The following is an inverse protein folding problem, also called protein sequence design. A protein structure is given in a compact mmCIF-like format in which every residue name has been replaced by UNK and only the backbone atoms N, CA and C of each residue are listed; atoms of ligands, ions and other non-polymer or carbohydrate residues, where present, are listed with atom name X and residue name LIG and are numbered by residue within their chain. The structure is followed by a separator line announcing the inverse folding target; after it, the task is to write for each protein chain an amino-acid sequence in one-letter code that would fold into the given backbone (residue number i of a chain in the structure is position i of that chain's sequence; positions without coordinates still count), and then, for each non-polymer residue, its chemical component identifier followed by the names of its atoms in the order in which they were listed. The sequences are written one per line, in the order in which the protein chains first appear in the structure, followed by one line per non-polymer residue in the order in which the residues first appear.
data_IF_276286404846
#
_entry.id   IF_276286404846
#
_cell.length_a   1.000
_cell.length_b   1.000
_cell.length_c   1.000
_cell.angle_alpha   90.00
_cell.angle_beta   90.00
_cell.angle_gamma   90.00
#
_symmetry.space_group_name_H-M   'P 1'
#
loop_
_entity.id
_entity.type
_entity.pdbx_description
1 polymer ?
#
# COMPACT_ATOMS: atom_id res chain seq x y z
N UNK A 1 25.06 10.87 -5.67
CA UNK A 1 24.53 9.66 -6.86
C UNK A 1 23.21 9.32 -6.21
N UNK A 2 23.19 8.67 -5.16
CA UNK A 2 21.92 8.32 -4.64
C UNK A 2 20.54 8.76 -4.91
N UNK A 3 20.01 9.94 -4.80
CA UNK A 3 19.61 10.69 -5.11
C UNK A 3 19.27 11.03 -6.37
N UNK A 4 20.32 11.25 -7.02
CA UNK A 4 19.56 11.60 -8.58
C UNK A 4 19.45 9.87 -9.39
N UNK A 5 19.89 8.74 -8.99
CA UNK A 5 20.03 7.75 -8.90
C UNK A 5 18.09 7.27 -8.81
N UNK A 6 17.62 7.40 -7.19
CA UNK A 6 16.16 7.91 -7.44
C UNK A 6 15.30 8.24 -8.14
N UNK A 7 16.02 9.75 -8.29
CA UNK A 7 15.29 10.48 -9.63
C UNK A 7 15.07 9.55 -10.92
N UNK A 8 15.86 8.86 -11.15
CA UNK A 8 15.88 8.39 -12.77
C UNK A 8 14.64 6.87 -12.11
N UNK A 9 14.80 6.36 -11.05
CA UNK A 9 13.80 4.80 -11.06
C UNK A 9 12.30 5.68 -10.83
N UNK A 10 12.18 6.56 -10.05
CA UNK A 10 11.04 7.44 -10.32
C UNK A 10 10.25 7.92 -11.73
N UNK A 11 11.46 8.46 -12.39
CA UNK A 11 11.01 8.85 -13.73
C UNK A 11 10.73 7.68 -14.76
N UNK A 12 11.11 6.15 -14.34
CA UNK A 12 11.51 5.35 -15.52
C UNK A 12 12.27 5.32 -15.71
N UNK A 13 13.00 6.18 -16.29
CA UNK A 13 14.71 6.17 -17.18
C UNK A 13 15.66 4.75 -16.94
N UNK A 14 15.04 3.95 -17.50
CA UNK A 14 15.62 2.13 -18.08
C UNK A 14 17.02 2.40 -18.21
N UNK A 15 17.35 3.44 -18.93
CA UNK A 15 18.66 3.55 -19.94
C UNK A 15 19.84 4.00 -19.22
N UNK A 16 19.33 5.17 -18.11
CA UNK A 16 20.15 6.22 -16.87
C UNK A 16 20.70 4.81 -15.70
N UNK A 17 19.44 4.08 -15.30
CA UNK A 17 19.21 3.04 -14.35
C UNK A 17 20.53 1.61 -15.09
N UNK A 18 19.77 1.30 -15.56
CA UNK A 18 21.39 0.13 -16.13
C UNK A 18 22.46 0.88 -16.45
N UNK A 19 22.62 1.98 -16.79
CA UNK A 19 23.97 2.20 -16.89
C UNK A 19 24.98 3.15 -15.61
N UNK A 20 24.13 3.42 -14.66
CA UNK A 20 24.48 3.37 -13.34
C UNK A 20 24.31 2.35 -12.20
N UNK A 21 24.00 1.04 -12.61
CA UNK A 21 23.84 -0.16 -12.13
C UNK A 21 24.92 -0.93 -13.25
N UNK A 22 25.65 -0.98 -14.09
CA UNK A 22 26.37 -1.16 -15.08
C UNK A 22 27.54 -0.66 -14.37
N UNK A 23 27.90 0.94 -14.15
CA UNK A 23 29.33 1.08 -13.52
C UNK A 23 29.17 1.49 -12.05
N UNK A 24 27.84 0.97 -11.14
CA UNK A 24 28.27 0.42 -9.59
C UNK A 24 26.79 -0.28 -9.40
N UNK A 25 27.03 -1.65 -9.60
CA UNK A 25 26.08 -2.31 -9.03
C UNK A 25 25.25 -1.73 -7.49
N UNK A 26 26.24 -1.42 -6.59
CA UNK A 26 25.72 -1.22 -5.52
C UNK A 26 24.47 0.07 -5.35
N UNK A 27 24.42 0.63 -6.35
CA UNK A 27 23.85 1.64 -6.39
C UNK A 27 21.93 1.39 -6.00
N UNK A 28 22.16 0.15 -7.25
CA UNK A 28 20.50 -0.66 -7.08
C UNK A 28 19.82 -0.55 -5.54
N UNK A 29 20.83 -0.89 -4.59
CA UNK A 29 20.45 -0.78 -3.34
C UNK A 29 20.60 0.37 -2.43
N UNK A 30 20.61 1.33 -3.08
CA UNK A 30 20.40 2.72 -2.38
C UNK A 30 19.21 3.05 -1.46
N UNK A 31 19.17 3.92 -0.76
CA UNK A 31 17.72 4.38 0.13
C UNK A 31 18.17 5.70 -0.06
N UNK A 32 16.39 6.23 0.20
CA UNK A 32 16.13 7.52 -0.06
C UNK A 32 16.82 7.98 2.09
N UNK A 33 16.59 9.46 1.98
CA UNK A 33 17.21 9.82 4.28
C UNK A 33 15.71 9.13 4.63
N UNK A 34 14.52 8.49 4.08
CA UNK A 34 13.63 8.17 4.91
C UNK A 34 13.86 6.61 4.94
N UNK A 35 14.87 5.64 4.36
CA UNK A 35 15.01 4.20 4.48
C UNK A 35 14.63 3.61 3.07
N UNK A 36 13.37 4.10 2.11
CA UNK A 36 13.06 3.79 1.60
C UNK A 36 14.12 3.19 0.43
N UNK A 37 14.09 1.43 -0.21
CA UNK A 37 15.13 1.75 -1.41
C UNK A 37 14.40 1.94 -2.56
N UNK A 38 15.56 1.98 -3.75
CA UNK A 38 15.20 2.22 -5.16
C UNK A 38 14.34 1.16 -5.30
N UNK A 39 14.22 0.29 -4.79
CA UNK A 39 13.46 -0.71 -5.34
C UNK A 39 11.76 -0.30 -4.97
N UNK A 40 11.44 -0.28 -3.83
CA UNK A 40 10.43 0.06 -3.20
C UNK A 40 9.90 1.35 -4.14
N UNK A 41 10.70 2.29 -4.46
CA UNK A 41 10.24 3.56 -5.20
C UNK A 41 9.86 3.30 -6.78
N UNK A 42 10.33 2.08 -7.50
CA UNK A 42 10.26 1.72 -8.84
C UNK A 42 8.69 1.12 -8.60
N UNK A 43 8.13 0.47 -7.14
CA UNK A 43 6.37 0.30 -7.04
C UNK A 43 5.99 1.43 -6.68
N UNK A 44 6.20 2.25 -5.99
CA UNK A 44 5.44 3.45 -5.74
C UNK A 44 5.19 4.11 -7.15
N UNK A 45 6.00 4.47 -7.70
CA UNK A 45 5.67 5.17 -9.25
C UNK A 45 5.54 4.51 -10.15
N UNK A 46 5.03 3.23 -9.88
CA UNK A 46 4.62 2.13 -10.84
C UNK A 46 5.15 2.07 -12.54
N UNK A 47 6.46 1.93 -11.92
CA UNK A 47 7.73 1.78 -12.95
C UNK A 47 7.93 -0.05 -12.99
N UNK A 48 6.91 -0.71 -13.48
CA UNK A 48 7.07 -2.12 -13.62
C UNK A 48 8.73 -3.01 -14.42
N UNK A 49 9.37 -2.50 -15.73
CA UNK A 49 10.25 -2.56 -15.90
C UNK A 49 11.63 -2.18 -15.18
N UNK A 50 11.20 -1.03 -14.21
CA UNK A 50 12.23 -0.62 -13.33
C UNK A 50 12.61 -1.16 -11.94
N UNK A 51 10.81 -1.95 -11.75
CA UNK A 51 11.28 -2.81 -10.66
C UNK A 51 11.90 -4.46 -11.01
N UNK A 52 11.75 -4.53 -12.26
CA UNK A 52 11.56 -6.09 -12.15
C UNK A 52 13.07 -6.32 -12.71
N UNK A 53 13.75 -5.31 -13.07
CA UNK A 53 15.04 -4.74 -13.02
C UNK A 53 16.13 -4.41 -12.12
N UNK A 54 15.74 -4.26 -11.15
CA UNK A 54 16.21 -3.81 -10.21
C UNK A 54 16.22 -5.04 -8.83
N UNK A 55 14.87 -5.62 -8.81
CA UNK A 55 14.34 -7.10 -8.32
C UNK A 55 16.02 -8.05 -8.35
N UNK A 56 16.51 -7.40 -9.74
CA UNK A 56 17.66 -8.56 -10.09
C UNK A 56 19.12 -8.47 -9.10
N UNK A 57 19.24 -7.01 -8.76
CA UNK A 57 20.11 -6.46 -8.23
C UNK A 57 20.09 -5.96 -6.53
N UNK A 58 18.98 -6.43 -6.16
CA UNK A 58 18.36 -6.11 -4.75
C UNK A 58 19.11 -6.77 -3.74
N UNK A 59 19.59 -8.27 -4.03
CA UNK A 59 19.90 -9.02 -3.18
C UNK A 59 19.34 -9.82 -2.16
N UNK A 60 19.12 -9.74 -0.60
CA UNK A 60 18.08 -10.12 0.11
C UNK A 60 17.29 -8.55 0.25
N UNK A 61 16.14 -9.12 -0.07
CA UNK A 61 14.98 -8.46 0.90
C UNK A 61 14.78 -7.91 2.25
N UNK A 62 14.27 -6.72 2.61
CA UNK A 62 13.69 -6.61 3.63
C UNK A 62 12.33 -7.52 3.61
N UNK A 63 11.84 -7.60 4.74
CA UNK A 63 10.25 -7.72 4.83
C UNK A 63 9.55 -7.03 4.19
N UNK A 64 9.44 -5.31 4.33
CA UNK A 64 8.91 -4.34 3.58
C UNK A 64 8.71 -4.63 2.07
N UNK A 65 9.95 -4.85 1.85
CA UNK A 65 10.09 -5.04 0.29
C UNK A 65 10.15 -6.61 -0.10
N UNK A 66 10.17 -7.39 0.35
CA UNK A 66 8.86 -8.67 -0.19
C UNK A 66 7.39 -8.52 0.06
N UNK A 67 7.04 -7.69 0.99
CA UNK A 67 5.51 -7.35 1.19
C UNK A 67 5.08 -6.43 -0.40
N UNK A 68 5.73 -5.77 -0.38
CA UNK A 68 5.20 -4.58 -1.35
C UNK A 68 5.75 -5.66 -2.72
N UNK A 69 6.42 -6.31 -2.95
CA UNK A 69 6.77 -7.39 -4.42
C UNK A 69 5.75 -8.22 -4.47
N UNK A 70 4.75 -8.82 -2.67
CA UNK A 70 4.36 -9.88 -2.85
C UNK A 70 5.14 -11.39 -2.98
N UNK A 71 6.49 -10.74 -2.36
CA UNK A 71 7.41 -11.91 -2.81
C UNK A 71 7.06 -12.92 -1.87
N UNK A 72 6.18 -14.08 -1.27
CA UNK A 72 5.81 -14.85 -0.51
C UNK A 72 6.95 -15.31 -0.08
N UNK A 73 7.82 -16.37 -1.43
CA UNK A 73 8.67 -17.60 -0.51
C UNK A 73 9.77 -16.25 0.13
N UNK A 74 10.12 -15.43 -0.28
CA UNK A 74 10.81 -14.57 0.77
C UNK A 74 10.33 -13.99 1.78
N UNK A 75 9.29 -13.95 2.20
CA UNK A 75 8.49 -13.62 2.96
C UNK A 75 8.40 -14.80 4.22
N UNK A 76 7.98 -16.02 3.45
CA UNK A 76 8.02 -17.03 4.61
C UNK A 76 9.16 -17.33 5.01
N UNK A 77 10.56 -17.45 4.46
CA UNK A 77 11.99 -17.12 5.08
C UNK A 77 12.06 -16.80 6.06
N UNK A 78 11.50 -15.14 5.68
CA UNK A 78 12.02 -13.83 7.08
C UNK A 78 11.20 -14.05 8.25
N UNK A 79 9.76 -14.61 8.32
CA UNK A 79 9.18 -14.85 9.07
C UNK A 79 9.48 -15.87 9.59
N UNK A 80 9.87 -17.19 8.88
CA UNK A 80 10.23 -18.65 10.02
C UNK A 80 11.76 -17.90 10.44
N UNK A 81 12.08 -17.05 10.39
CA UNK A 81 13.82 -16.93 10.98
C UNK A 81 13.80 -15.68 12.09
N UNK A 82 12.56 -15.30 12.15
CA UNK A 82 11.73 -14.34 12.98
C UNK A 82 10.75 -13.44 12.70
N UNK A 83 9.47 -14.39 13.66
CA UNK A 83 8.05 -13.84 13.51
C UNK A 83 7.37 -12.30 13.74
N UNK A 84 8.56 -11.99 14.92
CA UNK A 84 8.04 -10.61 14.29
C UNK A 84 8.34 -9.63 13.59
N UNK A 85 9.07 -10.01 12.40
CA UNK A 85 9.49 -9.19 11.24
C UNK A 85 8.07 -8.48 10.72
N UNK A 86 6.92 -9.35 10.88
CA UNK A 86 5.83 -9.01 10.95
C UNK A 86 5.42 -7.89 10.78
N UNK A 87 5.94 -7.04 11.57
CA UNK A 87 5.39 -6.28 13.26
C UNK A 87 6.70 -4.71 12.45
N UNK A 88 7.76 -5.31 11.94
CA UNK A 88 8.68 -3.95 10.81
C UNK A 88 7.84 -3.02 10.30
N UNK A 89 8.38 -1.73 10.50
CA UNK A 89 7.60 -0.83 10.06
C UNK A 89 8.94 -0.44 8.85
N UNK A 90 8.56 -0.13 8.00
CA UNK A 90 9.20 0.24 6.74
C UNK A 90 9.69 1.81 6.92
N UNK A 91 11.04 2.49 5.91
CA UNK A 91 11.71 3.51 6.72
C UNK A 91 10.68 4.98 6.08
N UNK A 92 9.49 4.61 5.83
CA UNK A 92 8.55 5.47 5.33
C UNK A 92 6.97 5.35 6.23
N UNK A 93 7.41 4.29 7.09
CA UNK A 93 6.20 4.26 8.25
C UNK A 93 5.18 3.63 8.08
N UNK A 94 5.77 2.60 6.81
CA UNK A 94 4.33 1.42 6.30
C UNK A 94 4.87 0.21 6.73
N UNK A 95 3.22 -0.67 8.10
CA UNK A 95 3.67 -2.21 8.10
C UNK A 95 3.81 -3.10 7.46
N UNK A 96 3.96 -4.38 7.13
CA UNK A 96 4.41 -5.13 5.88
C UNK A 96 3.15 -5.27 4.96
N UNK A 97 1.91 -5.66 6.18
CA UNK A 97 0.91 -5.85 6.01
C UNK A 97 0.12 -4.59 4.97
N UNK A 98 0.43 -3.25 5.51
CA UNK A 98 -0.73 -1.81 4.55
C UNK A 98 0.50 -2.31 3.33
N UNK A 99 1.66 -2.29 2.94
CA UNK A 99 2.49 -2.75 1.95
C UNK A 99 1.73 -3.63 0.92
N UNK A 100 1.53 -4.70 1.66
CA UNK A 100 0.78 -6.48 1.03
C UNK A 100 -0.01 -5.80 0.43
N UNK A 101 -1.15 -5.26 1.28
CA UNK A 101 -2.87 -4.49 0.86
C UNK A 101 -2.64 -3.51 -0.03
N UNK A 102 -1.11 -2.67 -0.32
CA UNK A 102 -1.31 -1.78 -1.39
C UNK A 102 -0.80 -2.31 -2.60
N UNK A 103 0.26 -3.13 -2.80
CA UNK A 103 1.11 -3.17 -3.78
C UNK A 103 1.24 -4.35 -3.92
N UNK A 104 0.89 -5.60 -3.32
CA UNK A 104 0.81 -6.76 -3.24
C UNK A 104 -0.03 -8.25 -3.73
N UNK A 105 -0.18 -8.51 -2.97
CA UNK A 105 -0.79 -9.94 -3.42
C UNK A 105 -2.23 -10.82 -2.56
N UNK A 106 -2.96 -10.92 -2.59
CA UNK A 106 -3.99 -11.78 -1.79
C UNK A 106 -3.01 -12.47 -1.12
N UNK A 107 -1.79 -13.36 -1.70
CA UNK A 107 -1.47 -14.19 -1.09
C UNK A 107 -0.58 -13.72 0.14
N UNK A 108 -0.22 -12.73 -0.41
CA UNK A 108 0.88 -11.92 0.46
C UNK A 108 0.09 -11.34 1.93
N UNK A 109 -0.86 -10.81 1.95
CA UNK A 109 -1.89 -10.23 2.51
C UNK A 109 -2.23 -11.61 3.68
N UNK A 110 -3.09 -12.37 3.11
CA UNK A 110 -3.41 -14.06 4.16
C UNK A 110 -2.11 -14.13 4.65
N UNK A 111 -0.79 -14.86 4.13
CA UNK A 111 0.21 -15.14 4.52
C UNK A 111 0.60 -14.52 5.77
N UNK A 112 0.51 -12.65 5.68
CA UNK A 112 1.38 -11.75 6.99
C UNK A 112 0.25 -12.37 8.38
N UNK A 113 -0.97 -12.24 7.63
CA UNK A 113 -2.17 -12.38 8.96
C UNK A 113 -2.23 -13.46 9.39
N UNK A 114 -2.01 -14.96 8.88
CA UNK A 114 -1.68 -16.23 9.52
C UNK A 114 -0.68 -15.96 10.21
N UNK A 115 0.25 -15.29 10.34
CA UNK A 115 1.66 -14.98 10.88
C UNK A 115 1.36 -13.72 11.91
N UNK A 116 0.68 -13.15 12.00
CA UNK A 116 0.48 -12.32 13.34
C UNK A 116 0.40 -10.87 13.00
N UNK A 117 0.15 -10.62 11.38
CA UNK A 117 0.20 -9.02 11.51
C UNK A 117 -1.01 -8.70 11.98
N UNK A 118 -0.79 -7.59 12.97
CA UNK A 118 -1.83 -6.94 13.39
C UNK A 118 -2.87 -6.26 12.39
N UNK A 119 -4.32 -6.49 11.98
CA UNK A 119 -5.35 -6.06 11.31
C UNK A 119 -5.47 -4.68 11.54
N UNK A 120 -5.27 -3.82 12.88
CA UNK A 120 -5.76 -2.55 13.47
C UNK A 120 -4.62 -2.14 13.53
N UNK A 121 -3.14 -2.18 13.04
CA UNK A 121 -2.01 -1.57 13.29
C UNK A 121 -2.28 0.29 12.62
N UNK A 122 -1.72 0.84 12.92
CA UNK A 122 -1.95 2.04 12.30
C UNK A 122 -0.44 2.64 11.97
N UNK A 123 -0.58 3.05 10.51
CA UNK A 123 1.20 3.28 9.61
C UNK A 123 1.46 4.92 10.76
N UNK A 124 3.26 4.13 10.67
CA UNK A 124 3.50 5.24 11.63
C UNK A 124 3.65 6.74 10.27
N UNK A 125 3.50 7.02 9.36
CA UNK A 125 3.14 8.17 8.62
C UNK A 125 2.36 8.69 8.72
N UNK A 126 2.34 10.47 8.72
CA UNK A 126 1.21 11.28 8.82
C UNK A 126 0.08 10.86 8.29
N UNK A 127 -0.37 9.91 7.57
CA UNK A 127 -1.47 9.59 7.18
C UNK A 127 -2.12 8.64 8.11
N UNK A 128 -1.83 7.76 8.98
CA UNK A 128 -2.18 7.62 10.18
C UNK A 128 -3.20 6.28 9.96
N UNK A 129 -3.16 5.89 9.03
CA UNK A 129 -4.06 4.49 8.37
C UNK A 129 -4.01 3.37 8.54
N UNK A 130 -5.25 2.53 8.71
CA UNK A 130 -4.81 1.09 8.64
C UNK A 130 -5.16 0.20 7.16
N UNK A 131 -4.30 -1.14 7.04
CA UNK A 131 -4.25 -1.50 5.77
C UNK A 131 -5.22 -1.71 5.03
N UNK A 132 -7.00 -1.44 5.62
CA UNK A 132 -7.75 -1.57 4.76
C UNK A 132 -7.56 -0.05 3.55
N UNK A 133 -7.45 0.95 4.27
CA UNK A 133 -7.05 2.55 3.93
C UNK A 133 -6.48 2.16 2.98
N UNK A 134 -5.42 1.67 3.29
CA UNK A 134 -3.72 1.42 2.13
C UNK A 134 -4.75 0.98 0.91
N UNK A 135 -4.99 -0.56 0.89
CA UNK A 135 -5.71 -1.04 0.02
C UNK A 135 -6.63 -0.40 -0.56
N UNK A 136 -7.50 0.08 0.07
CA UNK A 136 -7.86 1.39 -1.38
C UNK A 136 -7.92 2.60 -1.66
N UNK A 137 -6.83 2.84 -1.15
CA UNK A 137 -5.76 4.44 -1.10
C UNK A 137 -4.65 4.36 -2.82
N UNK A 138 -4.50 2.98 -2.60
CA UNK A 138 -3.33 2.65 -3.38
C UNK A 138 -3.53 1.64 -4.23
N UNK A 139 -4.08 0.26 -3.83
CA UNK A 139 -4.42 -1.17 -4.42
C UNK A 139 -5.70 -1.02 -5.52
N UNK A 140 -6.34 -0.36 -5.05
CA UNK A 140 -8.08 -0.46 -5.10
C UNK A 140 -8.33 -2.08 -5.26
N UNK A 141 -7.82 -2.92 -5.18
CA UNK A 141 -8.48 -4.12 -5.14
C UNK A 141 -9.52 -4.31 -3.91
N UNK A 142 -10.20 -4.49 -4.53
CA UNK A 142 -11.58 -5.16 -4.14
C UNK A 142 -11.57 -6.79 -3.26
N UNK A 143 -10.49 -7.81 -4.08
CA UNK A 143 -10.19 -9.17 -3.50
C UNK A 143 -9.63 -9.43 -1.93
N UNK A 144 -8.58 -8.25 -2.19
CA UNK A 144 -7.65 -7.92 -0.66
C UNK A 144 -8.64 -7.54 0.20
N UNK A 145 -9.43 -6.28 -0.46
CA UNK A 145 -10.10 -5.58 0.67
C UNK A 145 -11.12 -6.06 1.48
N UNK A 146 -11.87 -7.25 0.58
CA UNK A 146 -12.49 -8.78 1.03
C UNK A 146 -11.99 -9.15 2.14
N UNK A 147 -10.87 -9.74 1.82
CA UNK A 147 -9.79 -10.58 2.89
C UNK A 147 -9.87 -10.08 3.99
N UNK A 148 -9.39 -8.92 3.70
CA UNK A 148 -8.94 -7.72 4.97
C UNK A 148 -10.48 -7.43 6.03
N UNK A 149 -11.41 -7.09 5.20
CA UNK A 149 -12.87 -7.12 6.27
C UNK A 149 -13.25 -8.65 6.76
N UNK A 150 -13.06 -9.89 6.09
CA UNK A 150 -13.26 -11.08 6.60
C UNK A 150 -11.91 -11.19 7.92
N UNK A 151 -10.79 -10.92 8.01
CA UNK A 151 -9.88 -10.93 9.00
C UNK A 151 -9.93 -9.93 9.60
N UNK A 152 -11.63 -9.18 10.21
CA UNK A 152 -11.65 -8.13 11.26
C UNK A 152 -11.40 -6.82 11.03
N UNK A 153 -11.59 -6.07 9.76
CA UNK A 153 -10.71 -4.91 9.90
C UNK A 153 -12.14 -4.18 9.72
N UNK A 154 -11.74 -3.08 10.19
CA UNK A 154 -12.66 -2.14 10.86
C UNK A 154 -12.82 -1.33 9.45
N UNK A 155 -14.10 -1.48 9.36
CA UNK A 155 -14.98 -0.78 8.26
C UNK A 155 -15.48 0.68 8.06
N UNK A 156 -15.18 1.17 9.77
CA UNK A 156 -15.54 2.45 9.82
C UNK A 156 -14.31 2.98 10.57
N UNK A 157 -12.95 2.63 10.58
CA UNK A 157 -12.05 2.80 10.99
C UNK A 157 -11.39 4.47 10.29
N UNK A 158 -11.14 5.69 11.37
CA UNK A 158 -10.70 6.48 10.82
C UNK A 158 -8.89 6.85 10.35
N UNK A 159 -8.51 7.63 9.42
CA UNK A 159 -7.72 8.15 9.30
C UNK A 159 -7.01 9.42 9.17
N UNK A 160 -5.82 10.08 9.39
CA UNK A 160 -6.13 11.07 9.49
C UNK A 160 -6.64 12.34 8.69
N UNK A 161 -7.36 13.54 9.41
CA UNK A 161 -8.23 14.17 8.36
C UNK A 161 -9.53 13.38 8.93
N UNK A 162 -9.99 12.06 9.90
CA UNK A 162 -10.81 11.58 9.84
C UNK A 162 -11.75 11.11 8.78
N UNK A 163 -10.89 10.56 7.69
CA UNK A 163 -11.22 9.56 6.72
C UNK A 163 -11.21 8.30 7.13
N UNK A 164 -12.64 7.92 6.25
CA UNK A 164 -13.02 6.43 6.30
C UNK A 164 -12.90 5.64 5.08
N UNK A 165 -12.88 4.43 5.23
CA UNK A 165 -12.35 3.72 3.96
C UNK A 165 -13.16 3.58 2.77
N UNK A 166 -14.72 4.18 3.18
CA UNK A 166 -15.91 4.69 2.44
C UNK A 166 -15.27 5.99 1.91
N UNK A 167 -14.70 7.27 2.29
CA UNK A 167 -14.77 8.36 2.01
C UNK A 167 -13.51 8.29 0.77
N UNK A 168 -12.80 7.16 0.91
CA UNK A 168 -11.66 7.08 -0.09
C UNK A 168 -12.15 6.45 -1.12
N UNK A 169 -12.80 5.59 -1.31
CA UNK A 169 -13.79 4.42 -1.76
C UNK A 169 -14.60 5.51 -2.72
N UNK A 170 -15.22 6.77 -2.22
CA UNK A 170 -15.96 7.25 -2.72
C UNK A 170 -15.58 7.99 -3.59
N UNK A 171 -13.95 8.78 -3.00
CA UNK A 171 -13.52 9.36 -3.99
C UNK A 171 -12.94 9.29 -5.24
N UNK A 172 -12.27 7.48 -4.67
CA UNK A 172 -11.66 7.36 -6.01
C UNK A 172 -12.75 6.93 -7.08
N UNK A 173 -14.12 6.84 -6.73
CA UNK A 173 -15.43 6.47 -7.89
C UNK A 173 -15.84 4.95 -7.87
N UNK A 174 -14.64 4.00 -7.32
CA UNK A 174 -14.58 2.73 -6.97
C UNK A 174 -16.22 2.37 -6.52
N UNK A 175 -17.15 1.90 -7.84
CA UNK A 175 -18.88 0.86 -7.22
C UNK A 175 -18.24 0.08 -6.80
N UNK A 176 -18.08 -1.02 -6.91
CA UNK A 176 -17.54 -2.39 -6.48
C UNK A 176 -17.13 -2.08 -4.99
N UNK A 177 -16.04 -1.48 -5.12
CA UNK A 177 -15.68 -1.17 -3.27
C UNK A 177 -16.31 -0.30 -2.54
N UNK A 178 -17.11 0.40 -3.04
CA UNK A 178 -18.39 0.94 -2.06
C UNK A 178 -19.47 0.13 -1.80
N UNK A 179 -19.40 -0.76 -2.54
CA UNK A 179 -20.87 -2.09 -1.96
C UNK A 179 -20.16 -2.67 -0.98
N UNK A 180 -18.89 -3.36 -1.38
CA UNK A 180 -18.10 -4.02 -0.62
C UNK A 180 -18.69 -3.35 1.22
N UNK A 181 -17.96 -2.29 1.11
CA UNK A 181 -18.28 -1.83 2.08
C UNK A 181 -19.34 -0.96 2.72
N UNK A 182 -20.16 -1.09 2.03
CA UNK A 182 -21.81 -0.85 2.43
C UNK A 182 -22.56 -2.55 3.18
N UNK A 183 -22.14 -2.89 2.56
CA UNK A 183 -22.43 -4.56 2.72
C UNK A 183 -21.46 -4.83 3.58
N UNK A 184 -20.56 -4.30 4.38
CA UNK A 184 -19.83 -4.90 5.45
C UNK A 184 -20.06 -4.05 6.80
N UNK A 185 -21.21 -2.45 6.45
CA UNK A 185 -21.81 -1.95 7.38
C UNK A 185 -20.84 -0.60 7.70
N UNK A 186 -20.39 -0.31 6.28
CA UNK A 186 -20.03 1.19 6.66
C UNK A 186 -20.71 2.32 6.41
N UNK A 187 -20.77 3.55 7.68
CA UNK A 187 -21.14 4.33 7.71
C UNK A 187 -21.52 5.31 6.48
N UNK A 188 -22.35 5.72 6.07
CA UNK A 188 -22.68 6.14 4.50
C UNK A 188 -22.43 7.39 5.12
N UNK A 189 -23.12 8.19 6.40
CA UNK A 189 -23.27 9.55 7.33
C UNK A 189 -21.97 9.66 7.63
N UNK A 190 -20.90 9.33 8.18
CA UNK A 190 -20.01 9.38 8.38
C UNK A 190 -19.28 10.62 7.81
N UNK A 191 -18.77 11.84 9.25
CA UNK A 191 -17.96 13.02 8.32
C UNK A 191 -16.66 12.76 8.22
N UNK A 192 -15.83 13.39 7.69
CA UNK A 192 -14.55 13.76 7.87
C UNK A 192 -14.33 14.87 8.83
N UNK A 193 -13.02 15.29 9.12
CA UNK A 193 -12.65 16.71 9.67
C UNK A 193 -12.86 18.06 8.94
N UNK A 194 -13.49 17.95 7.44
CA UNK A 194 -13.79 19.01 7.10
C UNK A 194 -15.76 19.05 6.91
N UNK A 195 -16.11 17.99 7.81
CA UNK A 195 -17.87 18.00 7.43
C UNK A 195 -18.00 17.36 6.13
N UNK A 196 -17.37 16.55 5.55
CA UNK A 196 -17.50 16.05 4.12
C UNK A 196 -18.18 14.09 4.81
N UNK A 197 -19.03 14.37 3.68
CA UNK A 197 -19.49 12.67 3.56
C UNK A 197 -18.52 12.42 2.72
N UNK A 198 -18.86 10.38 2.65
CA UNK A 198 -18.31 10.27 1.32
C UNK A 198 -19.29 10.35 0.32
N UNK A 199 -20.81 10.76 -0.07
CA UNK A 199 -21.12 11.22 -1.00
C UNK A 199 -21.48 12.60 -1.48
N UNK A 200 -20.33 13.39 -0.91
CA UNK A 200 -19.91 14.97 -1.54
C UNK A 200 -18.80 14.84 -1.60
N UNK A 201 -17.58 13.65 -1.53
CA UNK A 201 -16.44 13.28 -2.22
C UNK A 201 -17.10 12.64 -3.48
N UNK A 202 -18.07 11.69 -3.84
CA UNK A 202 -18.52 11.44 -5.20
C UNK A 202 -18.94 12.16 -5.90
N UNK A 203 -19.63 13.54 -5.11
CA UNK A 203 -20.45 14.44 -6.08
C UNK A 203 -19.02 15.80 -6.47
N UNK A 204 -18.12 15.93 -5.78
CA UNK A 204 -17.39 16.97 -5.74
C UNK A 204 -16.30 16.20 -7.08
N UNK A 205 -16.18 15.26 -7.13
CA UNK A 205 -15.24 14.25 -8.43
C UNK A 205 -16.46 13.98 -9.84
N UNK A 206 -17.31 13.91 -9.41
CA UNK A 206 -18.68 13.80 -10.80
C UNK A 206 -18.84 12.27 -10.76
N UNK A 207 -18.72 11.27 -9.49
CA UNK A 207 -18.44 9.77 -9.76
C UNK A 207 -20.64 9.41 -9.58
N UNK A 208 -21.00 9.85 -10.59
CA UNK A 208 -22.31 9.48 -10.33
C UNK A 208 -23.08 8.67 -10.11
N UNK A 209 -22.38 7.34 -10.27
CA UNK A 209 -22.90 6.09 -10.07
C UNK A 209 -23.00 5.34 -8.51
N UNK A 210 -21.39 6.34 -8.47
CA UNK A 210 -21.24 5.93 -6.47
C UNK A 210 -22.11 7.12 -5.49
N UNK A 211 -22.32 8.12 -6.65
CA UNK A 211 -23.33 8.94 -5.51
C UNK A 211 -24.60 8.41 -5.74
N UNK A 212 -25.33 7.57 -6.27
CA UNK A 212 -26.63 7.07 -6.21
C UNK A 212 -26.43 5.78 -5.39
N UNK A 213 -25.67 5.34 -4.93
CA UNK A 213 -25.08 4.47 -3.98
C UNK A 213 -25.55 5.02 -2.46
N UNK A 214 -25.01 5.95 -2.08
CA UNK A 214 -24.53 6.79 -1.02
C UNK A 214 -25.85 7.92 -0.52
N UNK A 215 -26.80 8.02 -1.51
CA UNK A 215 -28.02 9.07 -1.06
C UNK A 215 -29.20 7.96 -0.96
#
# INVERSE_FOLDING_TARGET
MSQQFLNFVRSGDTAKIASEVEANPAVARCRDAQGVSALMWSVYAGQPMVRDFLRLHAGDLSISEAACLGDCDCLRRLIATDAMRTWEVSGDGWPPLHLASAFGSPEAVTLLLEHGSHIHQVSHNPMRNQALHACIALGNSVDVARLLIEAGANVNATAAGGYTPLHIAASNGNRDMVLLLLESGADRTACCDQDKTPADYARERSHAEVLALLV
#
